data_IF_222602216602
#
_entry.id   IF_222602216602
#
_cell.length_a   1.000
_cell.length_b   1.000
_cell.length_c   1.000
_cell.angle_alpha   90.00
_cell.angle_beta   90.00
_cell.angle_gamma   90.00
#
_symmetry.space_group_name_H-M   'P 1'
#
loop_
_entity.id
_entity.type
_entity.pdbx_description
1 polymer ?
#
# COMPACT_ATOMS: atom_id res chain seq x y z
N UNK A 1 23.64 -12.87 -4.91
CA UNK A 1 23.82 -11.63 -6.75
C UNK A 1 22.83 -12.49 -7.22
N UNK A 2 22.02 -13.57 -7.50
CA UNK A 2 20.64 -13.62 -8.18
C UNK A 2 19.62 -13.31 -6.97
N UNK A 3 19.50 -12.62 -5.86
CA UNK A 3 18.30 -11.92 -5.61
C UNK A 3 18.47 -10.18 -5.77
N UNK A 4 19.80 -9.77 -6.02
CA UNK A 4 20.35 -8.71 -5.97
C UNK A 4 19.64 -8.14 -7.89
N UNK A 5 19.56 -9.41 -8.64
CA UNK A 5 19.68 -9.25 -10.01
C UNK A 5 17.87 -9.28 -10.11
N UNK A 6 17.00 -10.21 -9.59
CA UNK A 6 15.91 -10.38 -9.72
C UNK A 6 14.67 -8.57 -9.05
N UNK A 7 15.67 -8.15 -7.82
CA UNK A 7 14.66 -6.81 -7.19
C UNK A 7 15.54 -5.95 -8.40
N UNK A 8 16.48 -6.18 -8.82
CA UNK A 8 16.37 -4.88 -10.17
C UNK A 8 15.91 -4.97 -11.38
N UNK A 9 15.73 -5.86 -11.55
CA UNK A 9 15.16 -6.48 -13.23
C UNK A 9 13.45 -6.07 -12.85
N UNK A 10 12.69 -6.42 -11.40
CA UNK A 10 11.36 -6.22 -11.42
C UNK A 10 11.18 -4.73 -11.09
N UNK A 11 12.34 -4.55 -10.32
CA UNK A 11 12.15 -2.37 -10.07
C UNK A 11 12.16 -2.10 -11.56
N UNK A 12 12.78 -2.22 -12.54
CA UNK A 12 13.13 -1.65 -13.98
C UNK A 12 11.80 -1.80 -14.66
N UNK A 13 11.00 -2.90 -14.71
CA UNK A 13 10.08 -3.75 -15.09
C UNK A 13 8.82 -2.87 -14.40
N UNK A 14 8.32 -2.80 -13.32
CA UNK A 14 7.56 -2.36 -12.39
C UNK A 14 6.28 -3.63 -12.52
N UNK A 15 6.65 -4.44 -13.17
CA UNK A 15 5.43 -5.97 -13.29
C UNK A 15 5.96 -7.24 -12.71
N UNK A 16 5.51 -7.75 -11.66
CA UNK A 16 6.26 -8.71 -11.09
C UNK A 16 5.54 -10.03 -12.25
N UNK A 17 4.43 -10.48 -12.68
CA UNK A 17 4.10 -11.12 -13.05
C UNK A 17 4.82 -11.33 -14.81
N UNK A 18 5.39 -9.95 -15.51
CA UNK A 18 6.22 -10.37 -16.17
C UNK A 18 7.84 -10.56 -15.97
N UNK A 19 8.13 -10.22 -15.11
CA UNK A 19 9.70 -10.96 -14.13
C UNK A 19 9.36 -11.67 -14.24
N UNK A 20 8.50 -12.56 -13.39
CA UNK A 20 8.04 -14.48 -13.50
C UNK A 20 8.23 -14.71 -14.52
N UNK A 21 7.74 -14.21 -15.68
CA UNK A 21 7.42 -14.55 -17.33
C UNK A 21 8.61 -14.98 -18.08
N UNK A 22 9.64 -14.06 -17.69
CA UNK A 22 10.89 -13.83 -18.46
C UNK A 22 11.44 -14.98 -17.60
N UNK A 23 11.17 -15.31 -16.19
CA UNK A 23 12.67 -16.09 -15.56
C UNK A 23 11.88 -17.84 -16.45
N UNK A 24 10.68 -17.80 -16.36
CA UNK A 24 9.79 -18.91 -16.70
C UNK A 24 9.93 -19.26 -18.28
N UNK A 25 10.27 -18.30 -18.83
CA UNK A 25 11.08 -18.46 -20.46
C UNK A 25 12.36 -18.95 -20.48
N UNK A 26 13.24 -18.48 -19.10
CA UNK A 26 14.50 -18.83 -19.30
C UNK A 26 14.93 -20.29 -18.65
N UNK A 27 13.95 -20.76 -18.30
CA UNK A 27 14.09 -21.93 -17.65
C UNK A 27 13.59 -23.30 -18.94
N UNK A 28 13.04 -22.65 -20.49
CA UNK A 28 12.90 -23.81 -21.48
C UNK A 28 14.20 -23.91 -22.07
N UNK A 29 15.33 -23.21 -21.55
CA UNK A 29 16.88 -23.64 -22.14
C UNK A 29 17.13 -24.39 -21.23
N UNK A 30 16.73 -24.68 -20.18
CA UNK A 30 17.51 -25.92 -19.44
C UNK A 30 18.48 -25.19 -18.49
N UNK A 31 19.11 -24.24 -18.68
CA UNK A 31 20.32 -23.75 -17.88
C UNK A 31 20.08 -23.30 -16.58
N UNK A 32 18.66 -23.16 -16.04
CA UNK A 32 18.55 -22.23 -15.19
C UNK A 32 18.01 -23.68 -13.87
N UNK A 33 19.15 -23.49 -12.89
CA UNK A 33 18.78 -24.16 -11.86
C UNK A 33 17.36 -23.76 -11.11
N UNK A 34 17.09 -24.87 -10.09
CA UNK A 34 16.03 -23.93 -8.97
C UNK A 34 17.00 -23.32 -8.05
N UNK A 35 18.85 -23.94 -7.37
CA UNK A 35 19.66 -23.14 -6.73
C UNK A 35 19.26 -22.08 -7.13
N UNK A 36 19.25 -21.61 -8.77
CA UNK A 36 19.39 -20.37 -9.48
C UNK A 36 18.14 -18.86 -8.99
N UNK A 37 17.20 -19.87 -9.41
CA UNK A 37 15.87 -19.45 -9.53
C UNK A 37 14.85 -18.64 -8.00
N UNK A 38 15.04 -19.51 -7.30
CA UNK A 38 14.73 -19.37 -6.05
C UNK A 38 15.15 -17.82 -5.15
N UNK A 39 16.16 -17.76 -5.22
CA UNK A 39 16.86 -16.59 -5.08
C UNK A 39 16.40 -15.46 -5.75
N UNK A 40 16.03 -15.55 -7.08
CA UNK A 40 15.69 -14.70 -7.92
C UNK A 40 13.93 -13.94 -8.11
N UNK A 41 13.76 -14.89 -7.75
CA UNK A 41 12.50 -14.70 -7.51
C UNK A 41 11.65 -14.02 -5.67
N UNK A 42 12.82 -14.24 -4.91
CA UNK A 42 12.99 -13.66 -3.79
C UNK A 42 12.89 -11.78 -4.04
N UNK A 43 14.32 -11.85 -4.74
CA UNK A 43 14.50 -10.45 -5.32
C UNK A 43 13.68 -9.92 -6.06
N UNK A 44 12.71 -10.74 -7.10
CA UNK A 44 11.64 -10.53 -7.83
C UNK A 44 10.28 -9.53 -6.79
N UNK A 45 10.30 -10.20 -5.61
CA UNK A 45 9.03 -9.91 -4.38
C UNK A 45 9.63 -8.25 -3.99
N UNK A 46 11.09 -7.91 -3.88
CA UNK A 46 11.34 -6.41 -3.20
C UNK A 46 11.38 -5.82 -4.38
N UNK A 47 11.60 -5.94 -5.65
CA UNK A 47 12.00 -5.41 -6.87
C UNK A 47 10.37 -5.00 -7.08
N UNK A 48 9.04 -5.87 -6.47
CA UNK A 48 7.74 -5.28 -6.45
C UNK A 48 7.47 -4.07 -5.90
N UNK A 49 7.78 -3.88 -4.72
CA UNK A 49 7.70 -2.61 -4.24
C UNK A 49 8.04 -1.43 -4.68
N UNK A 50 8.83 -0.99 -5.43
CA UNK A 50 9.12 0.07 -5.81
C UNK A 50 8.01 0.75 -6.29
N UNK A 51 7.05 0.24 -7.03
CA UNK A 51 5.47 0.51 -7.45
C UNK A 51 4.87 1.56 -6.58
N UNK A 52 4.65 0.93 -5.55
CA UNK A 52 4.00 1.29 -4.06
C UNK A 52 4.90 2.28 -3.65
N UNK A 53 6.24 2.38 -3.58
CA UNK A 53 7.02 3.84 -3.15
C UNK A 53 6.84 4.79 -4.06
N UNK A 54 7.02 4.82 -5.16
CA UNK A 54 6.74 5.30 -6.18
C UNK A 54 5.23 5.85 -6.60
N UNK A 55 3.98 5.67 -6.07
CA UNK A 55 2.77 5.69 -5.93
C UNK A 55 2.53 6.63 -4.60
N UNK A 56 3.26 6.24 -3.48
CA UNK A 56 3.62 7.24 -2.68
C UNK A 56 4.46 8.72 -2.07
N UNK A 57 5.01 9.15 -3.56
CA UNK A 57 5.70 10.30 -3.65
C UNK A 57 4.56 11.33 -3.79
N UNK A 58 3.99 12.28 -3.00
CA UNK A 58 3.11 13.17 -3.25
C UNK A 58 1.85 12.42 -2.27
N UNK A 59 1.64 11.21 -1.74
CA UNK A 59 0.25 10.88 -1.55
C UNK A 59 0.53 11.09 -0.24
N UNK A 60 -0.89 10.92 0.91
CA UNK A 60 -0.56 11.15 2.05
C UNK A 60 0.17 10.16 2.95
N UNK A 61 0.08 10.42 4.25
CA UNK A 61 0.50 9.66 5.40
C UNK A 61 0.58 8.44 5.28
N UNK A 62 -0.65 8.38 5.13
CA UNK A 62 -1.33 6.43 5.47
C UNK A 62 -0.45 5.70 4.20
N UNK A 63 -0.77 6.34 3.13
CA UNK A 63 -0.23 5.66 1.56
C UNK A 63 1.49 5.43 1.79
N UNK A 64 2.30 6.36 2.82
CA UNK A 64 3.71 6.05 2.47
C UNK A 64 3.56 5.35 3.14
N UNK A 65 3.31 5.21 5.09
CA UNK A 65 3.21 3.84 5.73
C UNK A 65 2.99 2.32 4.86
N UNK A 66 1.79 2.60 3.94
CA UNK A 66 0.92 1.66 3.65
C UNK A 66 2.59 0.86 2.72
N UNK A 67 3.07 1.82 1.96
CA UNK A 67 4.24 1.29 1.00
C UNK A 67 5.68 0.92 1.42
N UNK A 68 5.85 1.68 3.09
CA UNK A 68 7.00 1.26 4.11
C UNK A 68 6.30 -0.02 4.96
N UNK A 69 5.31 -0.77 4.94
CA UNK A 69 4.61 -1.71 5.02
C UNK A 69 5.26 -3.09 4.58
N UNK A 70 4.97 -2.67 2.89
CA UNK A 70 4.84 -3.54 1.96
C UNK A 70 6.20 -3.49 1.48
N UNK A 71 7.38 -3.21 1.37
CA UNK A 71 8.82 -2.86 1.77
C UNK A 71 9.45 -3.77 2.69
N UNK A 72 9.17 -3.24 4.09
CA UNK A 72 9.36 -3.89 5.10
C UNK A 72 8.88 -5.64 4.99
N UNK A 73 7.76 -6.22 4.61
CA UNK A 73 7.47 -7.18 4.73
C UNK A 73 8.12 -8.19 3.76
N UNK A 74 8.13 -7.35 2.28
CA UNK A 74 8.98 -8.30 1.43
C UNK A 74 10.74 -8.55 1.80
N UNK A 75 11.02 -7.50 2.19
CA UNK A 75 12.77 -7.57 2.90
C UNK A 75 13.11 -8.08 3.92
N UNK A 76 12.01 -8.14 4.75
CA UNK A 76 12.01 -8.85 5.97
C UNK A 76 12.30 -10.48 5.70
N UNK A 77 10.77 -10.77 4.93
CA UNK A 77 10.59 -12.07 4.33
C UNK A 77 11.60 -12.87 3.45
N UNK A 78 12.38 -12.18 2.50
CA UNK A 78 13.39 -12.37 1.77
C UNK A 78 14.72 -12.66 2.67
N UNK A 79 15.00 -11.67 3.43
CA UNK A 79 15.91 -11.91 4.58
C UNK A 79 15.71 -13.36 5.66
N UNK A 80 14.94 -13.52 5.95
CA UNK A 80 14.45 -14.37 6.75
C UNK A 80 14.74 -15.82 5.70
N UNK A 81 14.13 -15.78 4.77
CA UNK A 81 13.59 -16.96 3.71
C UNK A 81 15.18 -17.40 2.91
N UNK A 82 15.44 -16.34 2.33
CA UNK A 82 17.19 -16.57 2.07
C UNK A 82 18.16 -16.78 3.21
N UNK A 83 18.06 -16.78 4.01
CA UNK A 83 18.74 -17.11 5.03
C UNK A 83 18.68 -18.83 5.36
N UNK A 84 17.75 -18.98 5.24
CA UNK A 84 16.95 -20.44 5.38
C UNK A 84 17.52 -21.06 3.98
N UNK A 85 17.21 -20.48 2.71
CA UNK A 85 17.34 -21.15 1.43
C UNK A 85 19.35 -21.56 1.69
N UNK A 86 20.12 -20.28 1.81
CA UNK A 86 21.60 -20.64 1.78
C UNK A 86 22.11 -21.88 3.34
N UNK A 87 21.00 -22.02 3.98
CA UNK A 87 21.57 -22.98 5.17
C UNK A 87 21.17 -24.51 4.40
N UNK A 88 20.11 -24.56 4.27
CA UNK A 88 19.29 -25.48 3.25
C UNK A 88 20.68 -26.20 2.36
N UNK A 89 20.94 -25.25 1.38
CA UNK A 89 21.34 -25.51 0.26
C UNK A 89 23.32 -26.25 0.89
N UNK A 90 23.68 -25.37 1.79
CA UNK A 90 25.18 -25.38 2.13
C UNK A 90 24.95 -27.11 2.74
N UNK A 91 24.14 -27.08 3.83
CA UNK A 91 24.37 -28.27 5.00
C UNK A 91 23.67 -29.33 4.57
N UNK A 92 22.82 -29.28 3.88
CA UNK A 92 21.50 -30.49 3.37
C UNK A 92 21.73 -31.17 1.61
N UNK A 93 22.67 -30.01 0.87
CA UNK A 93 22.70 -30.13 -0.58
C UNK A 93 22.26 -30.66 -0.96
N UNK A 94 20.48 -30.61 -1.29
CA UNK A 94 19.54 -30.67 -1.85
C UNK A 94 19.79 -31.31 -3.34
N UNK A 95 19.53 -32.38 -4.07
CA UNK A 95 20.00 -32.75 -5.44
C UNK A 95 18.91 -31.65 -6.12
N UNK A 96 17.62 -31.26 -5.74
CA UNK A 96 16.52 -31.00 -6.39
C UNK A 96 17.10 -29.48 -7.11
N UNK A 97 17.86 -28.50 -5.97
CA UNK A 97 18.50 -26.96 -6.48
C UNK A 97 19.81 -27.30 -7.52
N UNK A 98 19.91 -28.39 -7.96
CA UNK A 98 21.15 -28.30 -9.50
C UNK A 98 20.21 -29.13 -10.35
N UNK A 99 19.38 -28.94 -10.12
CA UNK A 99 18.27 -29.97 -11.30
C UNK A 99 17.96 -28.56 -12.24
N UNK A 100 17.37 -28.52 -13.46
CA UNK A 100 16.89 -27.38 -14.07
C UNK A 100 15.50 -27.14 -13.55
N UNK A 101 15.28 -26.03 -13.34
CA UNK A 101 13.66 -25.65 -12.95
C UNK A 101 13.22 -25.82 -13.96
N UNK A 102 11.78 -26.34 -13.92
CA UNK A 102 10.68 -26.34 -14.61
C UNK A 102 9.50 -24.44 -15.03
N UNK A 103 9.22 -24.84 -15.65
CA UNK A 103 7.58 -23.38 -15.95
C UNK A 103 6.41 -23.67 -14.94
N UNK A 104 6.20 -24.79 -14.84
CA UNK A 104 5.07 -24.71 -13.82
C UNK A 104 6.17 -24.53 -11.98
N UNK A 105 7.16 -25.10 -11.44
CA UNK A 105 7.86 -25.39 -10.72
C UNK A 105 8.42 -23.31 -10.13
N UNK A 106 9.11 -22.50 -11.47
CA UNK A 106 8.95 -21.11 -10.75
C UNK A 106 7.72 -20.71 -10.46
N UNK A 107 6.38 -21.05 -10.93
CA UNK A 107 5.27 -20.39 -10.56
C UNK A 107 4.81 -21.14 -8.90
N UNK A 108 5.17 -22.44 -8.63
CA UNK A 108 5.05 -23.32 -7.46
C UNK A 108 6.12 -22.37 -6.64
N UNK A 109 7.46 -22.53 -6.63
CA UNK A 109 8.60 -21.61 -5.94
C UNK A 109 8.13 -20.10 -5.61
N UNK A 110 7.36 -19.53 -6.59
CA UNK A 110 6.99 -17.99 -5.89
C UNK A 110 5.88 -17.92 -5.04
N UNK A 111 5.08 -18.79 -5.73
CA UNK A 111 3.32 -19.01 -4.20
C UNK A 111 4.21 -20.02 -3.29
N UNK A 112 4.70 -20.58 -2.81
CA UNK A 112 5.50 -21.28 -1.60
C UNK A 112 6.17 -19.88 -0.99
N UNK A 113 6.97 -19.23 -1.88
CA UNK A 113 7.51 -18.14 -1.26
C UNK A 113 6.55 -17.07 -0.26
N UNK A 114 5.51 -16.64 -1.17
CA UNK A 114 4.81 -16.03 -0.75
C UNK A 114 3.90 -16.44 0.44
N UNK A 115 3.62 -17.19 0.55
CA UNK A 115 2.56 -18.41 1.35
C UNK A 115 3.65 -18.57 2.98
N UNK A 116 4.65 -18.88 2.95
CA UNK A 116 5.78 -18.87 4.11
C UNK A 116 5.87 -17.43 4.49
N UNK A 117 5.99 -16.75 3.56
CA UNK A 117 6.15 -14.74 3.74
C UNK A 117 4.94 -14.60 4.68
N UNK A 118 3.72 -14.27 4.52
CA UNK A 118 2.76 -14.41 4.95
C UNK A 118 2.16 -15.37 6.05
N UNK A 119 2.76 -16.70 6.53
CA UNK A 119 2.72 -17.39 7.54
C UNK A 119 3.88 -16.63 8.80
N UNK A 120 4.86 -16.26 8.08
CA UNK A 120 5.50 -15.75 9.35
C UNK A 120 6.13 -14.74 10.08
N UNK A 121 4.84 -13.79 8.62
CA UNK A 121 5.15 -12.01 9.14
C UNK A 121 3.36 -11.67 9.80
N UNK A 122 2.25 -12.60 9.45
CA UNK A 122 1.33 -12.10 9.68
C UNK A 122 1.37 -11.91 11.55
N UNK A 123 1.39 -13.05 12.04
CA UNK A 123 1.59 -12.89 13.56
C UNK A 123 2.55 -11.76 13.73
N UNK A 124 3.20 -10.92 13.27
CA UNK A 124 4.10 -9.76 12.96
C UNK A 124 4.02 -8.36 12.87
N UNK A 125 2.72 -8.48 12.44
CA UNK A 125 1.96 -7.49 12.00
C UNK A 125 1.84 -5.85 12.43
N UNK A 126 2.01 -6.01 13.83
CA UNK A 126 2.16 -5.51 14.40
C UNK A 126 3.42 -4.54 14.90
N UNK A 127 4.38 -5.13 14.56
CA UNK A 127 6.24 -4.92 14.04
C UNK A 127 6.22 -4.15 13.22
N UNK A 128 5.15 -4.39 11.95
CA UNK A 128 5.96 -3.80 10.51
C UNK A 128 4.71 -2.59 10.67
N UNK A 129 4.13 -2.39 11.31
CA UNK A 129 2.94 -1.26 11.64
C UNK A 129 3.53 -0.13 12.39
N UNK A 130 4.62 -0.51 13.41
CA UNK A 130 5.31 0.06 14.35
C UNK A 130 6.15 0.64 13.61
N UNK A 131 7.40 0.17 12.27
CA UNK A 131 8.08 0.61 11.77
C UNK A 131 7.93 1.51 10.67
N UNK A 132 6.37 1.51 9.87
CA UNK A 132 6.10 2.27 9.15
C UNK A 132 5.57 3.37 10.31
N UNK A 133 4.72 3.06 11.07
CA UNK A 133 5.05 5.02 11.73
C UNK A 133 5.78 5.56 12.39
N UNK A 134 7.30 4.78 12.41
CA UNK A 134 8.12 5.14 13.30
C UNK A 134 9.38 5.89 12.07
N UNK A 135 9.05 5.29 10.74
CA UNK A 135 9.67 5.96 9.11
C UNK A 135 8.96 7.25 8.89
N UNK A 136 7.49 6.96 8.89
CA UNK A 136 6.54 8.27 8.47
C UNK A 136 5.72 8.73 9.93
N UNK A 137 6.48 9.67 10.77
CA UNK A 137 5.55 10.19 11.89
C UNK A 137 4.78 10.90 11.61
N UNK A 138 3.34 10.95 12.54
CA UNK A 138 2.46 12.06 12.62
C UNK A 138 3.42 13.22 12.16
N UNK A 139 3.21 14.32 11.27
CA UNK A 139 3.28 15.37 11.59
C UNK A 139 2.73 16.44 12.79
N UNK A 140 3.54 17.17 13.46
CA UNK A 140 2.98 18.40 14.39
C UNK A 140 2.34 19.17 13.71
N UNK A 141 1.23 18.64 12.70
CA UNK A 141 -0.08 19.88 12.03
C UNK A 141 -0.32 20.08 13.45
N UNK A 142 -0.97 21.28 13.87
CA UNK A 142 -2.72 21.39 14.74
C UNK A 142 -3.34 21.52 13.51
N UNK A 143 -4.14 20.66 13.72
CA UNK A 143 -4.92 20.43 12.91
C UNK A 143 -6.08 21.71 13.34
N UNK A 144 -6.11 22.61 12.88
CA UNK A 144 -7.12 23.25 13.12
C UNK A 144 -8.78 23.43 12.36
N UNK A 145 -8.42 21.97 11.87
CA UNK A 145 -10.27 21.02 11.64
C UNK A 145 -10.53 20.63 13.04
N UNK A 146 -11.50 20.84 13.56
CA UNK A 146 -12.73 20.20 14.68
C UNK A 146 -12.17 18.81 14.61
N UNK A 147 -11.47 18.21 15.43
CA UNK A 147 -11.71 16.83 15.78
C UNK A 147 -12.52 16.59 15.41
N UNK A 148 -13.99 15.30 14.93
CA UNK A 148 -14.89 14.51 15.49
C UNK A 148 -14.66 14.07 16.71
N UNK A 149 -15.64 14.36 18.06
CA UNK A 149 -15.96 14.03 19.25
C UNK A 149 -16.15 12.66 19.11
N UNK A 150 -15.15 11.99 19.85
CA UNK A 150 -15.46 10.69 20.05
C UNK A 150 -16.80 10.18 21.38
N UNK A 151 -17.05 11.29 22.08
CA UNK A 151 -18.46 11.18 22.82
C UNK A 151 -19.54 11.26 21.87
N UNK A 152 -19.67 11.52 20.86
CA UNK A 152 -20.66 11.58 19.75
C UNK A 152 -20.93 10.16 19.20
N UNK A 153 -19.90 9.02 19.55
CA UNK A 153 -19.70 7.28 19.48
C UNK A 153 -20.98 6.91 20.04
N UNK A 154 -21.40 7.57 20.79
CA UNK A 154 -22.64 6.96 21.86
C UNK A 154 -24.24 7.72 21.77
N UNK A 155 -24.34 8.00 20.61
CA UNK A 155 -24.98 8.48 19.41
C UNK A 155 -24.75 8.75 18.30
N UNK A 156 -25.33 7.40 17.58
CA UNK A 156 -25.57 6.85 16.15
C UNK A 156 -25.50 8.27 15.45
N UNK A 157 -26.51 8.42 15.46
CA UNK A 157 -27.21 9.54 14.43
C UNK A 157 -26.87 11.01 14.05
N UNK A 158 -26.49 11.49 15.42
CA UNK A 158 -25.81 12.96 15.51
C UNK A 158 -24.20 12.55 15.08
N UNK A 159 -23.64 11.27 15.32
CA UNK A 159 -22.12 11.15 14.82
C UNK A 159 -22.17 10.77 13.77
N UNK A 160 -23.08 10.50 12.62
CA UNK A 160 -23.53 10.43 11.30
C UNK A 160 -23.34 11.82 10.47
N UNK A 161 -24.38 12.83 11.43
CA UNK A 161 -24.44 13.82 10.82
C UNK A 161 -23.81 15.09 10.82
N UNK A 162 -22.85 14.77 12.05
CA UNK A 162 -21.48 15.31 11.96
C UNK A 162 -19.98 14.86 10.55
N UNK A 163 -20.29 13.76 10.10
CA UNK A 163 -19.71 12.88 9.40
C UNK A 163 -20.31 13.95 7.71
N UNK A 164 -21.65 13.88 8.02
CA UNK A 164 -22.49 14.41 6.49
C UNK A 164 -21.79 15.43 6.66
N UNK A 165 -21.76 16.65 7.42
CA UNK A 165 -21.43 17.90 7.48
C UNK A 165 -19.90 18.24 6.63
N UNK A 166 -19.33 16.75 6.94
CA UNK A 166 -17.60 17.02 6.87
C UNK A 166 -17.29 16.65 5.30
N UNK A 167 -18.41 15.79 5.07
CA UNK A 167 -18.27 14.99 3.49
C UNK A 167 -18.52 16.30 2.79
N UNK A 168 -19.39 17.00 2.74
CA UNK A 168 -20.29 18.41 2.11
C UNK A 168 -18.67 19.74 2.05
N UNK A 169 -18.68 19.54 3.22
CA UNK A 169 -17.13 21.05 3.05
C UNK A 169 -15.99 20.31 2.30
N UNK A 170 -15.65 19.01 2.82
CA UNK A 170 -14.75 18.49 1.56
C UNK A 170 -15.42 17.96 -0.02
N UNK A 171 -16.58 18.59 -0.19
CA UNK A 171 -16.86 18.64 -1.02
C UNK A 171 -17.07 19.50 -2.02
N UNK A 172 -17.03 20.93 -1.08
CA UNK A 172 -17.41 22.41 -1.78
C UNK A 172 -15.90 22.40 -1.45
N UNK A 173 -15.00 22.65 -1.38
CA UNK A 173 -13.12 22.91 -0.68
C UNK A 173 -12.95 21.89 -2.55
N UNK A 174 -12.96 20.72 -2.64
CA UNK A 174 -13.00 19.91 -3.78
C UNK A 174 -13.56 20.56 -5.01
N UNK A 175 -14.64 21.07 -5.01
CA UNK A 175 -15.40 22.14 -6.27
C UNK A 175 -14.91 22.74 -6.47
N UNK A 176 -14.23 23.92 -5.54
CA UNK A 176 -13.42 24.88 -5.92
C UNK A 176 -12.24 24.90 -6.40
N UNK A 177 -11.28 23.85 -5.65
CA UNK A 177 -10.15 23.71 -6.19
C UNK A 177 -10.09 22.65 -8.15
N UNK A 178 -11.25 22.19 -7.68
CA UNK A 178 -11.82 21.73 -9.32
C UNK A 178 -11.42 22.88 -10.08
N UNK A 179 -12.46 23.82 -10.13
CA UNK A 179 -12.54 24.99 -10.74
C UNK A 179 -11.49 25.73 -11.36
N UNK A 180 -10.52 25.94 -9.49
CA UNK A 180 -9.67 26.59 -10.27
C UNK A 180 -8.29 26.06 -11.24
N UNK A 181 -8.58 24.63 -10.93
CA UNK A 181 -7.95 23.73 -11.87
C UNK A 181 -8.13 23.80 -13.35
N UNK A 182 -9.26 24.21 -13.71
CA UNK A 182 -9.65 24.30 -15.12
C UNK A 182 -9.21 25.77 -15.68
N UNK A 183 -9.41 27.15 -15.10
CA UNK A 183 -9.01 28.11 -15.18
C UNK A 183 -7.49 28.12 -15.30
N UNK A 184 -6.56 27.37 -14.52
CA UNK A 184 -5.08 27.27 -14.81
C UNK A 184 -4.61 26.78 -16.27
N UNK A 185 -5.57 25.68 -16.79
CA UNK A 185 -4.84 25.72 -18.18
C UNK A 185 -5.11 26.13 -19.39
N UNK A 186 -5.89 27.90 -19.05
CA UNK A 186 -5.25 28.28 -20.14
C UNK A 186 -4.75 29.55 -19.21
N UNK A 187 -4.48 29.91 -17.83
CA UNK A 187 -3.89 30.84 -17.32
C UNK A 187 -2.84 30.50 -15.88
N UNK A 188 -1.63 30.22 -16.15
CA UNK A 188 -0.94 29.34 -14.74
C UNK A 188 -0.61 30.51 -13.71
N UNK A 189 -1.18 29.98 -12.77
CA UNK A 189 -1.08 31.15 -11.61
C UNK A 189 -0.42 30.15 -10.59
N UNK A 190 0.56 30.75 -9.77
CA UNK A 190 1.63 29.91 -8.97
C UNK A 190 0.65 29.79 -7.38
N UNK A 191 0.05 31.05 -7.42
CA UNK A 191 -0.64 31.54 -5.89
C UNK A 191 -2.23 30.54 -5.83
N UNK A 192 -2.86 30.04 -7.30
CA UNK A 192 -3.50 28.93 -7.16
C UNK A 192 -3.46 27.76 -7.67
N UNK A 193 -2.50 27.61 -7.50
CA UNK A 193 -1.20 26.03 -7.90
C UNK A 193 -1.54 25.69 -6.25
N UNK A 194 -0.96 26.74 -5.41
CA UNK A 194 -0.21 26.71 -3.74
C UNK A 194 -2.03 26.31 -3.67
N UNK A 195 -3.17 27.23 -3.80
CA UNK A 195 -4.64 27.17 -3.16
C UNK A 195 -4.98 25.32 -3.41
N UNK A 196 -4.74 24.96 -4.86
CA UNK A 196 -5.15 23.62 -5.02
C UNK A 196 -4.89 22.47 -4.43
N UNK A 197 -3.50 22.69 -4.05
CA UNK A 197 -2.69 21.83 -3.30
C UNK A 197 -3.13 21.69 -1.63
N UNK A 198 -3.60 22.90 -1.20
CA UNK A 198 -3.99 23.00 0.06
C UNK A 198 -5.37 21.84 0.30
N UNK A 199 -6.23 22.66 -0.90
CA UNK A 199 -7.73 22.23 -0.99
C UNK A 199 -7.46 20.28 -1.22
N UNK A 200 -6.50 19.81 -1.58
CA UNK A 200 -5.73 18.49 -1.85
C UNK A 200 -5.83 18.04 -0.49
N UNK A 201 -4.50 18.68 0.06
CA UNK A 201 -4.26 18.21 1.52
C UNK A 201 -5.28 18.50 2.69
N UNK A 202 -6.20 19.04 2.60
CA UNK A 202 -7.24 19.11 3.42
C UNK A 202 -8.51 18.19 3.14
N UNK A 203 -8.34 18.04 1.83
CA UNK A 203 -8.98 16.44 1.58
C UNK A 203 -8.89 15.07 1.93
N UNK A 204 -7.18 14.90 1.66
CA UNK A 204 -6.85 13.70 2.34
C UNK A 204 -6.98 13.70 3.74
N UNK A 205 -7.01 14.81 4.68
CA UNK A 205 -7.20 14.99 6.02
C UNK A 205 -8.11 14.71 6.37
N UNK A 206 -9.13 14.86 5.70
CA UNK A 206 -11.07 14.68 6.30
C UNK A 206 -11.18 13.56 6.00
N UNK A 207 -10.75 12.66 4.52
CA UNK A 207 -10.91 11.26 4.72
C UNK A 207 -10.74 10.69 5.57
N UNK A 208 -9.11 10.89 6.28
CA UNK A 208 -8.31 10.39 7.47
C UNK A 208 -9.39 10.19 8.48
N UNK A 209 -9.33 11.52 8.38
CA UNK A 209 -10.63 11.89 10.03
C UNK A 209 -11.85 10.74 10.10
N UNK A 210 -12.92 11.16 9.12
CA UNK A 210 -14.22 10.50 8.62
C UNK A 210 -13.60 9.00 8.46
N UNK A 211 -13.31 8.69 7.51
CA UNK A 211 -13.21 7.14 7.27
C UNK A 211 -12.74 6.34 9.02
N UNK A 212 -11.74 6.83 9.70
CA UNK A 212 -11.55 6.40 10.91
C UNK A 212 -12.34 6.17 11.67
N UNK A 213 -13.12 7.98 12.01
CA UNK A 213 -14.81 7.59 12.74
C UNK A 213 -15.54 7.08 12.69
N UNK A 214 -15.76 6.95 11.23
CA UNK A 214 -17.31 5.93 10.38
C UNK A 214 -16.50 4.30 11.02
N UNK A 215 -15.40 4.15 10.51
CA UNK A 215 -14.72 2.64 11.42
C UNK A 215 -15.19 2.54 12.96
N UNK A 216 -14.56 3.07 14.11
CA UNK A 216 -15.12 3.50 14.97
C UNK A 216 -16.45 3.15 15.49
N UNK A 217 -17.39 3.95 14.51
CA UNK A 217 -18.69 3.86 14.67
C UNK A 217 -19.45 2.39 14.54
N UNK A 218 -18.80 1.88 13.75
CA UNK A 218 -19.49 0.39 12.66
C UNK A 218 -18.94 -0.52 13.71
N UNK A 219 -18.15 -0.74 14.70
CA UNK A 219 -17.71 -1.57 15.63
C UNK A 219 -18.72 -1.15 16.82
N UNK A 220 -19.55 -0.08 17.11
CA UNK A 220 -20.88 -0.54 18.12
C UNK A 220 -21.71 -0.73 17.74
N UNK A 221 -22.81 -0.98 18.74
CA UNK A 221 -24.18 -1.95 17.66
C UNK A 221 -25.40 -0.84 16.67
N UNK A 222 -24.80 -0.95 16.23
CA UNK A 222 -25.87 -0.15 15.49
C UNK A 222 -26.93 -0.71 14.48
N UNK A 223 -28.25 -0.31 14.98
CA UNK A 223 -29.16 -0.91 14.11
C UNK A 223 -29.12 -1.53 12.52
N UNK A 224 -29.81 -1.87 11.88
CA UNK A 224 -29.82 -2.58 10.43
C UNK A 224 -29.77 -0.76 9.41
N UNK A 225 -30.88 0.29 9.70
CA UNK A 225 -31.51 1.21 9.61
C UNK A 225 -29.45 2.10 9.42
N UNK A 226 -29.06 2.13 10.51
CA UNK A 226 -27.90 3.16 11.10
C UNK A 226 -26.82 2.53 9.99
N UNK A 227 -26.22 1.61 9.57
CA UNK A 227 -25.32 0.29 9.09
C UNK A 227 -25.47 1.10 7.38
N UNK A 228 -26.91 0.71 7.07
CA UNK A 228 -26.97 1.44 5.82
C UNK A 228 -26.85 2.79 5.36
N UNK A 229 -26.72 3.55 6.90
CA UNK A 229 -26.54 5.14 6.94
C UNK A 229 -24.83 5.51 6.49
N UNK A 230 -24.01 4.64 7.41
CA UNK A 230 -22.44 4.66 7.62
C UNK A 230 -22.09 4.30 6.20
N UNK A 231 -22.72 3.30 5.40
CA UNK A 231 -22.18 2.95 4.00
C UNK A 231 -21.79 4.40 2.99
N UNK A 232 -22.80 5.22 2.77
CA UNK A 232 -23.01 6.37 2.35
C UNK A 232 -21.79 7.27 2.44
N UNK A 233 -21.46 7.53 3.22
CA UNK A 233 -20.25 8.84 3.27
C UNK A 233 -18.92 7.90 2.98
N UNK A 234 -18.76 6.89 3.29
CA UNK A 234 -17.48 5.84 3.43
C UNK A 234 -17.45 5.54 1.37
N UNK A 235 -18.33 5.83 0.89
CA UNK A 235 -18.65 5.96 -0.43
C UNK A 235 -18.26 7.04 -1.54
N UNK A 236 -18.62 8.47 -0.37
CA UNK A 236 -18.22 9.12 -0.98
C UNK A 236 -17.23 9.94 -0.81
N UNK A 237 -16.59 9.62 0.49
CA UNK A 237 -15.00 9.49 0.51
C UNK A 237 -14.00 9.25 -0.58
N UNK A 238 -14.54 7.95 -1.20
CA UNK A 238 -13.35 7.34 -2.20
C UNK A 238 -13.80 7.91 -3.68
N UNK A 239 -14.96 9.49 -3.44
CA UNK A 239 -15.42 9.56 -5.15
C UNK A 239 -14.61 11.04 -5.54
N UNK A 240 -13.78 11.13 -4.15
CA UNK A 240 -13.38 12.62 -4.14
C UNK A 240 -11.95 12.34 -4.81
N UNK A 241 -11.68 13.03 -5.83
CA UNK A 241 -10.40 13.49 -6.59
C UNK A 241 -9.59 11.90 -7.19
N UNK A 242 -9.83 12.20 -8.76
CA UNK A 242 -8.71 11.32 -9.43
C UNK A 242 -7.65 12.08 -8.99
N UNK A 243 -6.68 11.74 -8.56
CA UNK A 243 -5.34 12.43 -8.62
C UNK A 243 -5.01 13.36 -9.72
N UNK A 244 -5.27 14.65 -9.65
CA UNK A 244 -4.49 15.54 -10.77
C UNK A 244 -3.10 15.40 -10.69
N UNK A 245 -2.02 14.50 -11.04
CA UNK A 245 -0.77 14.41 -11.34
C UNK A 245 -0.30 15.48 -12.17
#
# INVERSE_FOLDING_TARGET
FGMLAGAVLTAIIQSSSASVGILQALTVTGQVSYGAAIPIIMGQNIGTCITAIISSFGANKNAKRAAIVHLSFNVIGTVVWLTVFTIVSYVFKPMLFDTAASYFGIAVAHSLFNILCTALLFPAAPLLEKIAVRLVPDGNKKDTISELDDRLLATPAIALEQCERMVETMAEETAEAFKLSMDMLTNYDADSAGKIRKAEDNSDHLEDIIGTYLTKLSRNQLTEDDSAEVSKPVSYTHLTLPTIA
#
